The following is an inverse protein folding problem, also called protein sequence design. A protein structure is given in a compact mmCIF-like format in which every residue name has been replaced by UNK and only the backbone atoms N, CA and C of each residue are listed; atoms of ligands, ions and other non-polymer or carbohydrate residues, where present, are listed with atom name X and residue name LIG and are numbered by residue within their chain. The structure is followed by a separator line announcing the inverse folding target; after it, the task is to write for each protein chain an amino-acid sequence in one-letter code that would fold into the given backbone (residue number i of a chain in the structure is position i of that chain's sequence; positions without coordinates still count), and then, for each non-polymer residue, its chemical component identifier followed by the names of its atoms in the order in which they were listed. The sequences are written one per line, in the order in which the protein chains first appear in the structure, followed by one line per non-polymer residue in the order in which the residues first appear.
data_IF_981384147946
#
_entry.id   IF_981384147946
#
_cell.length_a   1.000
_cell.length_b   1.000
_cell.length_c   1.000
_cell.angle_alpha   90.00
_cell.angle_beta   90.00
_cell.angle_gamma   90.00
#
_symmetry.space_group_name_H-M   'P 1'
#
loop_
_entity.id
_entity.type
_entity.pdbx_description
1 polymer ?
#
# COMPACT_ATOMS: atom_id res chain seq x y z
N UNK A 1 35.73 29.70 -28.39
CA UNK A 1 34.26 29.10 -28.33
C UNK A 1 34.29 27.74 -27.18
N UNK A 2 34.61 26.69 -27.20
CA UNK A 2 34.70 25.70 -25.91
C UNK A 2 35.01 25.98 -25.01
N UNK A 3 35.33 27.16 -24.13
CA UNK A 3 35.01 27.26 -22.82
C UNK A 3 33.31 27.77 -22.50
N UNK A 4 33.15 28.42 -23.44
CA UNK A 4 31.75 29.15 -23.10
C UNK A 4 30.89 27.86 -23.28
N UNK A 5 31.17 26.95 -24.14
CA UNK A 5 29.93 25.40 -24.26
C UNK A 5 30.47 24.90 -23.04
N UNK A 6 31.59 24.46 -22.27
CA UNK A 6 32.01 23.90 -21.38
C UNK A 6 31.03 24.78 -19.72
N UNK A 7 30.87 25.90 -19.92
CA UNK A 7 30.54 26.87 -18.83
C UNK A 7 28.87 26.58 -18.77
N UNK A 8 28.38 26.31 -20.03
CA UNK A 8 26.83 26.35 -20.09
C UNK A 8 26.62 24.59 -19.82
N UNK A 9 26.76 23.68 -19.79
CA UNK A 9 27.19 22.62 -19.52
C UNK A 9 27.10 22.17 -18.14
N UNK A 10 28.21 22.51 -17.48
CA UNK A 10 28.78 22.37 -16.07
C UNK A 10 27.33 23.49 -15.41
N UNK A 11 26.80 24.58 -15.85
CA UNK A 11 25.71 25.16 -15.42
C UNK A 11 24.34 24.15 -15.20
N UNK A 12 24.27 23.70 -16.56
CA UNK A 12 23.18 22.72 -17.21
C UNK A 12 23.18 21.32 -15.80
N UNK A 13 24.13 20.86 -15.53
CA UNK A 13 24.53 19.41 -14.79
C UNK A 13 24.51 20.07 -13.68
N UNK A 14 24.56 21.14 -13.06
CA UNK A 14 24.28 21.89 -11.39
C UNK A 14 23.11 22.22 -11.08
N UNK A 15 22.50 22.85 -12.30
CA UNK A 15 20.84 22.76 -11.87
C UNK A 15 20.42 21.75 -11.89
N UNK A 16 20.36 20.63 -13.17
CA UNK A 16 19.62 19.74 -12.83
C UNK A 16 20.13 18.54 -11.27
N UNK A 17 21.11 18.67 -10.58
CA UNK A 17 21.29 18.26 -9.41
C UNK A 17 21.35 18.73 -8.46
N UNK A 18 20.83 19.93 -8.35
CA UNK A 18 20.46 21.21 -7.74
C UNK A 18 18.70 21.08 -7.38
N UNK A 19 18.31 20.60 -8.37
CA UNK A 19 16.69 20.39 -8.53
C UNK A 19 15.94 19.33 -8.21
N UNK A 20 16.71 18.39 -7.79
CA UNK A 20 16.90 16.73 -7.42
C UNK A 20 16.14 17.28 -5.43
N UNK A 21 17.03 17.79 -5.03
CA UNK A 21 16.63 17.76 -3.59
C UNK A 21 15.63 18.59 -2.96
N UNK A 22 15.36 19.83 -4.11
CA UNK A 22 14.80 20.73 -3.96
C UNK A 22 13.30 20.01 -4.23
N UNK A 23 13.15 19.23 -5.21
CA UNK A 23 11.79 18.56 -5.63
C UNK A 23 11.52 17.57 -4.16
N UNK A 24 12.73 16.90 -3.70
CA UNK A 24 12.36 16.25 -2.79
C UNK A 24 11.92 17.07 -1.36
N UNK A 25 12.39 18.31 -1.18
CA UNK A 25 11.73 18.64 -0.09
C UNK A 25 10.33 19.41 -0.25
N UNK A 26 10.22 19.70 -1.62
CA UNK A 26 9.07 20.16 -2.05
C UNK A 26 7.68 19.19 -1.77
N UNK A 27 8.16 17.84 -2.02
CA UNK A 27 7.05 17.11 -2.35
C UNK A 27 7.36 16.63 -1.14
N UNK A 28 7.71 16.60 0.03
CA UNK A 28 8.02 16.06 1.55
C UNK A 28 7.13 17.02 2.09
N UNK A 29 7.38 18.71 1.62
CA UNK A 29 6.37 19.48 1.79
C UNK A 29 4.73 19.73 1.99
N UNK A 30 4.59 19.07 0.79
CA UNK A 30 3.34 19.29 0.22
C UNK A 30 2.59 17.60 0.09
N UNK A 31 3.65 17.04 1.37
CA UNK A 31 2.75 15.53 0.64
C UNK A 31 2.48 14.65 -0.09
N UNK A 32 3.06 15.16 -1.46
CA UNK A 32 2.32 14.60 -2.84
C UNK A 32 2.78 13.14 -3.44
N UNK A 33 3.94 12.71 -2.62
CA UNK A 33 4.91 11.90 -2.97
C UNK A 33 4.76 10.59 -1.84
N UNK A 34 3.53 9.95 -1.45
CA UNK A 34 3.46 9.06 -0.46
C UNK A 34 3.49 7.60 -1.45
N UNK A 35 3.62 7.39 -2.08
CA UNK A 35 3.95 5.87 -2.82
C UNK A 35 5.51 5.39 -2.84
N UNK A 36 6.39 6.59 -2.84
CA UNK A 36 7.88 6.06 -3.06
C UNK A 36 8.04 5.76 -1.07
N UNK A 37 7.44 6.08 -0.26
CA UNK A 37 8.06 6.09 0.64
C UNK A 37 7.61 4.97 1.46
N UNK A 38 5.97 4.13 1.26
CA UNK A 38 5.98 2.64 1.61
C UNK A 38 6.60 1.80 0.85
N UNK A 39 7.23 1.98 -0.30
CA UNK A 39 7.52 1.32 -1.25
C UNK A 39 9.13 1.10 -0.73
N UNK A 40 9.51 2.07 0.01
CA UNK A 40 10.97 1.81 0.46
C UNK A 40 11.23 1.39 1.95
N UNK A 41 9.87 0.99 2.53
CA UNK A 41 9.64 0.44 3.84
C UNK A 41 9.04 -1.20 3.28
N UNK A 42 8.45 -1.44 2.32
CA UNK A 42 8.28 -2.51 2.63
C UNK A 42 9.21 -3.26 1.75
N UNK A 43 10.85 -3.20 1.49
CA UNK A 43 12.29 -3.88 1.25
C UNK A 43 12.53 -4.35 2.55
N UNK A 44 11.97 -3.66 3.89
CA UNK A 44 12.55 -4.15 4.75
C UNK A 44 11.90 -5.43 6.01
N UNK A 45 10.86 -5.84 4.84
CA UNK A 45 9.81 -6.99 5.61
C UNK A 45 10.82 -7.91 6.19
N UNK A 46 11.67 -8.14 6.29
CA UNK A 46 12.21 -9.23 7.38
C UNK A 46 12.44 -8.61 8.54
N UNK A 47 12.80 -7.44 8.82
CA UNK A 47 12.93 -6.90 9.94
C UNK A 47 11.56 -7.01 10.95
N UNK A 48 10.40 -6.35 10.30
CA UNK A 48 8.94 -5.92 10.56
C UNK A 48 8.75 -7.29 11.57
N UNK A 49 8.95 -8.25 10.72
CA UNK A 49 8.04 -9.44 12.00
C UNK A 49 8.76 -9.40 13.15
N UNK A 50 10.05 -8.91 13.44
CA UNK A 50 10.26 -9.06 15.07
C UNK A 50 10.48 -7.44 15.49
N UNK A 51 9.65 -6.66 14.65
CA UNK A 51 9.08 -5.28 15.38
C UNK A 51 7.50 -5.71 15.80
N UNK A 52 6.96 -6.30 15.26
CA UNK A 52 5.48 -7.10 15.45
C UNK A 52 5.41 -7.36 16.98
N UNK A 53 6.52 -8.53 16.62
CA UNK A 53 6.55 -9.32 18.70
C UNK A 53 7.60 -8.57 19.62
N UNK A 54 7.98 -6.87 19.44
CA UNK A 54 8.04 -6.04 19.96
C UNK A 54 7.31 -4.94 20.92
N UNK A 55 6.10 -4.68 20.22
CA UNK A 55 5.04 -4.00 20.20
C UNK A 55 3.76 -4.81 21.40
N UNK A 56 4.44 -5.44 22.01
CA UNK A 56 4.20 -6.40 23.20
C UNK A 56 2.51 -5.59 24.39
N UNK A 57 3.11 -4.44 24.39
CA UNK A 57 2.00 -3.26 25.13
C UNK A 57 0.39 -2.42 23.28
N UNK A 58 -0.44 -3.40 24.17
CA UNK A 58 -1.71 -2.60 23.83
C UNK A 58 -1.94 -1.71 24.63
N UNK A 59 -2.47 -0.58 24.21
CA UNK A 59 -2.76 0.67 24.44
C UNK A 59 -4.36 0.55 24.67
N UNK A 60 -4.69 0.36 25.77
CA UNK A 60 -6.22 -0.55 26.27
C UNK A 60 -6.81 1.49 26.77
N UNK A 61 -6.17 2.49 26.47
CA UNK A 61 -6.77 3.90 27.16
C UNK A 61 -7.47 4.33 26.15
N UNK A 62 -6.80 3.69 24.60
CA UNK A 62 -7.69 4.76 23.44
C UNK A 62 -8.26 3.70 22.38
N UNK A 63 -8.96 4.21 21.60
CA UNK A 63 -9.41 3.53 20.58
C UNK A 63 -9.29 4.29 19.51
N UNK A 64 -8.97 3.42 18.56
CA UNK A 64 -8.75 3.92 16.93
C UNK A 64 -10.00 3.11 16.27
N UNK A 65 -10.58 4.13 15.52
CA UNK A 65 -11.33 3.71 14.03
C UNK A 65 -11.03 3.53 13.44
N UNK A 66 -10.85 1.99 12.24
CA UNK A 66 -10.21 2.23 11.33
C UNK A 66 -10.87 2.12 10.38
N UNK A 67 -11.64 2.83 9.07
CA UNK A 67 -12.19 2.35 8.02
C UNK A 67 -11.89 1.90 7.06
N UNK A 68 -12.47 0.70 6.58
CA UNK A 68 -12.03 -0.07 5.05
C UNK A 68 -12.76 0.62 3.92
N UNK A 69 -12.18 0.99 3.35
CA UNK A 69 -12.85 1.17 1.77
C UNK A 69 -12.03 -0.06 0.19
N UNK A 70 -12.82 0.04 -0.68
CA UNK A 70 -12.04 -0.68 -1.73
C UNK A 70 -12.64 0.02 -2.85
N UNK A 71 -11.70 0.48 -3.80
CA UNK A 71 -12.04 0.74 -4.61
C UNK A 71 -12.11 -0.25 -6.07
N UNK A 72 -12.63 -0.73 -6.67
CA UNK A 72 -12.87 -1.61 -7.88
C UNK A 72 -12.87 -1.26 -9.09
N UNK A 73 -11.60 -1.13 -9.69
CA UNK A 73 -12.27 -0.21 -11.57
C UNK A 73 -11.86 -1.26 -12.29
N UNK A 74 -13.09 -1.95 -12.63
CA UNK A 74 -13.50 -3.00 -13.50
C UNK A 74 -14.50 -3.93 -13.45
N UNK A 75 -14.90 -4.61 -13.85
CA UNK A 75 -16.04 -5.88 -14.03
C UNK A 75 -15.73 -6.65 -13.16
N UNK A 76 -15.92 -6.70 -11.68
CA UNK A 76 -15.94 -7.45 -10.50
C UNK A 76 -15.96 -6.58 -9.44
N UNK A 77 -16.57 -7.68 -8.33
CA UNK A 77 -16.77 -7.10 -7.17
C UNK A 77 -15.77 -6.91 -6.23
N UNK A 78 -15.47 -6.23 -5.70
CA UNK A 78 -14.08 -5.97 -4.52
C UNK A 78 -15.13 -5.22 -2.65
N UNK A 79 -14.87 -5.90 -2.53
CA UNK A 79 -15.30 -5.23 -0.93
C UNK A 79 -14.62 -5.34 0.14
N UNK A 80 -14.26 -4.62 1.29
CA UNK A 80 -13.94 -5.26 2.64
C UNK A 80 -15.35 -6.18 3.49
N UNK A 81 -15.31 -7.10 3.81
CA UNK A 81 -16.17 -7.92 4.42
C UNK A 81 -16.60 -6.83 5.75
N UNK A 82 -15.77 -5.83 6.71
CA UNK A 82 -16.61 -4.96 7.27
C UNK A 82 -16.25 -3.27 6.93
N UNK A 83 -16.95 -2.22 7.13
CA UNK A 83 -16.63 -0.70 6.36
C UNK A 83 -15.73 -0.62 8.06
N UNK A 84 -15.83 -0.74 8.71
CA UNK A 84 -15.25 -0.16 10.14
C UNK A 84 -14.92 -1.02 11.17
N UNK A 85 -13.81 -0.82 11.94
CA UNK A 85 -13.43 -1.66 12.89
C UNK A 85 -12.86 -0.61 14.04
N UNK A 86 -13.44 -1.23 15.67
CA UNK A 86 -12.21 -0.10 16.49
C UNK A 86 -11.22 -0.83 16.85
N UNK A 87 -10.39 -0.67 17.01
CA UNK A 87 -8.92 -1.31 17.41
C UNK A 87 -8.15 -0.70 18.18
N UNK A 88 -7.58 -1.35 19.34
CA UNK A 88 -6.93 -0.71 20.40
C UNK A 88 -4.90 -0.90 19.70
N UNK A 89 -4.58 0.69 19.91
CA UNK A 89 -2.91 0.47 19.09
C UNK A 89 -2.20 -0.89 19.71
N UNK A 90 -1.55 -1.18 19.15
CA UNK A 90 -0.75 -2.59 19.41
C UNK A 90 -1.47 -4.16 19.65
N UNK A 91 -2.48 -3.91 18.63
CA UNK A 91 -3.66 -4.82 18.77
C UNK A 91 -3.29 -5.24 17.20
N UNK A 92 -3.07 -7.26 17.44
CA UNK A 92 -3.53 -7.32 15.95
C UNK A 92 -4.67 -7.76 15.72
N UNK A 93 -4.99 -6.72 14.50
CA UNK A 93 -6.26 -7.00 13.89
C UNK A 93 -6.62 -7.55 12.44
N UNK A 94 -7.72 -8.89 12.01
CA UNK A 94 -7.48 -9.19 11.14
C UNK A 94 -9.09 -8.69 10.36
N UNK A 95 -8.57 -8.16 9.50
CA UNK A 95 -9.94 -7.53 8.27
C UNK A 95 -9.72 -8.73 6.75
N UNK A 96 -10.95 -9.07 6.48
CA UNK A 96 -11.32 -10.00 5.21
C UNK A 96 -11.83 -8.91 4.05
N UNK A 97 -10.72 -9.23 3.01
CA UNK A 97 -11.50 -8.38 1.67
C UNK A 97 -11.83 -9.78 0.81
N UNK A 98 -12.80 -9.40 0.32
CA UNK A 98 -13.68 -10.49 -1.02
C UNK A 98 -13.81 -9.70 -2.22
N UNK A 99 -13.89 -10.79 -2.94
CA UNK A 99 -13.19 -10.69 -4.51
C UNK A 99 -14.22 -11.57 -5.27
N UNK A 100 -14.66 -10.90 -6.42
CA UNK A 100 -15.16 -11.89 -7.35
C UNK A 100 -15.28 -11.44 -8.79
N UNK A 101 -14.67 -12.13 -9.62
CA UNK A 101 -14.44 -11.89 -11.08
C UNK A 101 -15.97 -11.86 -12.13
N UNK A 102 -16.29 -11.23 -12.52
CA UNK A 102 -17.53 -11.24 -13.36
C UNK A 102 -17.34 -11.29 -14.63
N UNK A 103 -16.41 -11.35 -15.11
CA UNK A 103 -15.71 -11.21 -16.57
C UNK A 103 -15.95 -12.81 -17.24
N UNK A 104 -15.88 -12.89 -18.39
CA UNK A 104 -15.81 -14.41 -18.69
C UNK A 104 -14.63 -14.63 -19.00
N UNK A 105 -13.72 -14.05 -18.52
CA UNK A 105 -12.29 -14.68 -19.06
C UNK A 105 -11.61 -14.33 -17.69
N UNK A 106 -10.19 -15.08 -17.57
CA UNK A 106 -9.32 -14.69 -16.88
C UNK A 106 -8.39 -14.09 -16.99
N UNK A 107 -8.32 -13.12 -15.13
CA UNK A 107 -7.55 -11.79 -15.41
C UNK A 107 -6.30 -12.39 -14.58
N UNK A 108 -5.54 -11.02 -14.44
CA UNK A 108 -4.69 -11.05 -13.52
C UNK A 108 -4.54 -9.39 -12.89
N UNK A 109 -4.82 -9.46 -11.50
CA UNK A 109 -5.21 -8.57 -11.22
C UNK A 109 -4.25 -8.18 -9.91
N UNK A 110 -3.91 -6.71 -9.29
CA UNK A 110 -2.92 -6.29 -8.20
C UNK A 110 -3.52 -5.49 -7.28
N UNK A 111 -3.72 -5.62 -6.26
CA UNK A 111 -4.03 -3.98 -5.25
C UNK A 111 -3.42 -4.14 -4.51
N UNK A 112 -3.62 -1.98 -4.65
CA UNK A 112 -2.75 -0.86 -4.08
C UNK A 112 -3.37 -0.52 -3.07
N UNK A 113 -2.52 -0.50 -2.19
CA UNK A 113 -3.49 0.21 -0.71
C UNK A 113 -3.05 1.86 -0.99
N UNK A 114 -3.60 2.83 0.05
CA UNK A 114 -3.73 4.08 0.37
C UNK A 114 -4.43 4.01 1.64
N UNK A 115 -3.48 4.87 2.63
CA UNK A 115 -4.08 5.24 3.68
C UNK A 115 -4.33 6.62 3.84
N UNK A 116 -5.43 7.03 4.99
CA UNK A 116 -5.21 8.61 4.68
C UNK A 116 -5.98 8.45 6.72
N UNK A 117 -5.45 9.55 7.70
CA UNK A 117 -4.42 10.51 7.16
C UNK A 117 -3.37 10.13 6.60
N UNK A 118 -2.22 10.73 5.45
CA UNK A 118 -1.58 10.33 5.61
C UNK A 118 -0.05 10.23 6.70
N UNK A 119 -0.31 10.90 7.57
CA UNK A 119 0.47 10.53 8.75
C UNK A 119 0.23 9.61 9.78
N UNK A 120 -0.81 8.86 9.41
CA UNK A 120 -1.40 7.70 10.11
C UNK A 120 -0.69 6.19 9.44
N UNK A 121 -0.63 6.22 8.06
CA UNK A 121 0.51 5.18 6.88
C UNK A 121 1.85 4.93 7.93
N UNK A 122 2.42 5.84 8.51
CA UNK A 122 3.62 5.84 9.37
C UNK A 122 3.40 4.47 10.49
N UNK A 123 2.36 4.44 10.81
CA UNK A 123 2.05 4.32 12.21
C UNK A 123 0.92 2.84 11.63
N UNK A 124 1.23 2.43 10.30
CA UNK A 124 0.04 1.44 10.30
C UNK A 124 0.61 0.48 9.53
N UNK A 125 1.34 -0.71 10.50
CA UNK A 125 2.11 -2.05 10.16
C UNK A 125 1.21 -2.94 9.80
N UNK A 126 1.53 -3.24 8.65
CA UNK A 126 0.73 -4.77 7.65
C UNK A 126 1.68 -5.82 7.75
N UNK A 127 1.14 -6.80 8.89
CA UNK A 127 2.24 -7.90 8.78
C UNK A 127 1.83 -9.14 7.84
N UNK A 128 0.18 -9.33 7.19
CA UNK A 128 -0.16 -9.81 5.98
C UNK A 128 -0.84 -9.15 5.15
N UNK A 129 -0.55 -9.54 3.92
CA UNK A 129 -1.20 -8.83 2.79
C UNK A 129 -1.57 -9.13 1.26
N UNK A 130 -2.59 -9.38 0.63
CA UNK A 130 -2.64 -9.86 -0.78
C UNK A 130 -1.62 -8.66 -1.65
N UNK A 131 -2.10 -7.62 -1.24
CA UNK A 131 -1.39 -6.74 -2.37
C UNK A 131 0.24 -6.49 -2.97
N UNK A 132 0.87 -7.46 -2.31
CA UNK A 132 2.35 -7.91 -2.79
C UNK A 132 2.45 -8.66 -3.81
N UNK A 133 1.28 -9.74 -3.87
CA UNK A 133 1.25 -10.46 -5.13
C UNK A 133 0.63 -10.22 -6.28
N UNK A 134 0.64 -10.76 -7.97
CA UNK A 134 -0.38 -10.64 -8.80
C UNK A 134 -1.29 -11.83 -8.41
N UNK A 135 -2.76 -11.66 -8.60
CA UNK A 135 -3.53 -12.95 -8.52
C UNK A 135 -3.90 -13.06 -10.09
N UNK A 136 -4.22 -14.41 -10.53
CA UNK A 136 -4.35 -14.83 -11.61
C UNK A 136 -5.82 -15.42 -11.09
N UNK A 137 -7.12 -14.83 -11.84
CA UNK A 137 -8.71 -15.11 -11.63
C UNK A 137 -9.45 -15.57 -12.61
N UNK A 138 -10.01 -16.79 -12.27
CA UNK A 138 -10.62 -17.42 -13.34
C UNK A 138 -12.05 -16.94 -13.49
N UNK A 139 -12.71 -16.73 -14.53
CA UNK A 139 -14.19 -16.43 -15.25
C UNK A 139 -15.25 -17.02 -13.72
N UNK A 140 -15.55 -15.95 -12.67
CA UNK A 140 -16.47 -16.02 -11.84
C UNK A 140 -15.74 -16.69 -10.62
N UNK A 141 -14.58 -16.36 -10.46
CA UNK A 141 -14.00 -16.93 -9.05
C UNK A 141 -13.81 -16.03 -8.24
N UNK A 142 -14.27 -16.34 -6.97
CA UNK A 142 -14.35 -16.08 -5.85
C UNK A 142 -13.20 -16.07 -5.07
N UNK A 143 -12.85 -15.19 -4.50
CA UNK A 143 -11.67 -14.99 -3.54
C UNK A 143 -11.75 -14.50 -2.31
N UNK A 144 -11.51 -14.91 -0.94
CA UNK A 144 -11.34 -13.84 0.26
C UNK A 144 -9.96 -13.83 0.54
N UNK A 145 -9.36 -12.49 0.76
CA UNK A 145 -8.29 -12.57 1.14
C UNK A 145 -7.98 -11.79 2.97
N UNK A 146 -7.40 -12.02 4.16
CA UNK A 146 -7.11 -11.65 5.15
C UNK A 146 -5.77 -10.98 4.68
N UNK A 147 -6.61 -9.10 5.32
CA UNK A 147 -5.01 -8.02 6.12
C UNK A 147 -4.97 -8.64 7.70
N UNK A 148 -3.57 -8.93 7.71
CA UNK A 148 -3.15 -8.42 9.37
C UNK A 148 -2.60 -7.18 9.32
N UNK A 149 -3.37 -6.28 10.39
CA UNK A 149 -2.55 -5.76 10.57
C UNK A 149 -2.23 -4.78 12.18
N UNK A 150 -1.59 -3.89 12.46
CA UNK A 150 -1.47 -3.65 13.68
C UNK A 150 -0.84 -2.12 13.99
N UNK A 151 -1.85 -1.44 14.38
CA UNK A 151 -1.27 0.22 14.54
C UNK A 151 -0.59 0.62 15.61
N UNK A 152 0.38 1.20 15.28
CA UNK A 152 1.69 1.35 16.25
C UNK A 152 0.74 2.32 17.14
N UNK A 153 1.31 2.03 18.66
CA UNK A 153 1.05 2.73 19.80
C UNK A 153 1.79 3.88 20.01
N UNK A 154 2.25 4.29 18.97
CA UNK A 154 3.07 6.11 18.75
C UNK A 154 2.11 6.44 17.58
N UNK A 155 1.26 6.38 17.35
CA UNK A 155 0.12 7.08 16.84
C UNK A 155 0.40 7.93 17.54
N UNK A 156 -0.06 9.11 16.78
CA UNK A 156 -0.31 10.81 16.92
C UNK A 156 -2.08 10.12 17.63
N UNK A 157 -2.40 11.22 19.25
CA UNK A 157 -3.40 10.86 19.88
C UNK A 157 -4.64 11.78 19.30
N UNK A 158 -4.35 12.97 17.94
CA UNK A 158 -5.28 13.60 17.28
C UNK A 158 -5.99 12.89 16.06
N UNK A 159 -4.94 11.59 15.51
CA UNK A 159 -5.54 10.71 14.67
C UNK A 159 -6.13 9.75 15.59
N UNK A 160 -7.73 9.74 15.43
CA UNK A 160 -8.95 9.18 16.17
C UNK A 160 -9.29 8.04 15.41
N UNK A 161 -9.21 8.60 13.68
CA UNK A 161 -10.06 7.79 12.56
C UNK A 161 -8.52 7.53 11.60
N UNK A 162 -8.46 6.28 11.47
CA UNK A 162 -7.69 5.74 9.96
C UNK A 162 -8.27 5.31 8.86
N UNK A 163 -8.37 5.83 7.87
CA UNK A 163 -8.91 4.67 6.28
C UNK A 163 -7.87 3.98 5.55
N UNK A 164 -8.25 2.82 5.50
CA UNK A 164 -7.47 1.94 4.74
C UNK A 164 -7.98 1.60 3.45
N UNK A 165 -7.89 2.37 1.81
CA UNK A 165 -8.64 1.69 0.71
C UNK A 165 -7.15 0.87 0.33
N UNK A 166 -7.95 0.05 -0.54
CA UNK A 166 -7.65 -0.63 -1.59
C UNK A 166 -7.66 -0.36 -3.00
N UNK A 167 -6.93 0.45 -3.98
CA UNK A 167 -7.75 0.11 -5.41
C UNK A 167 -7.13 -1.33 -5.81
N UNK A 168 -7.92 -1.84 -6.58
CA UNK A 168 -7.91 -2.77 -7.34
C UNK A 168 -8.28 -2.89 -8.25
N UNK A 169 -7.06 -3.48 -9.68
CA UNK A 169 -7.15 -3.35 -11.05
C UNK A 169 -6.48 -4.32 -11.50
N UNK A 170 -6.61 -4.15 -12.98
CA UNK A 170 -6.19 -5.89 -14.26
C UNK A 170 -4.90 -5.28 -14.13
N UNK A 171 -4.10 -6.00 -14.29
CA UNK A 171 -2.56 -5.58 -15.08
C UNK A 171 -2.54 -6.23 -16.06
N UNK A 172 -2.48 -5.19 -16.88
CA UNK A 172 -2.56 -5.42 -18.14
C UNK A 172 -1.60 -6.72 -18.85
N UNK A 173 -2.23 -7.33 -19.86
CA UNK A 173 -1.50 -8.06 -20.93
C UNK A 173 -0.79 -9.22 -20.96
N UNK A 174 -1.15 -9.83 -19.62
CA UNK A 174 0.27 -11.21 -19.05
C UNK A 174 -1.11 -12.02 -18.63
N UNK A 175 -2.08 -12.68 -19.62
CA UNK A 175 -2.23 -13.85 -19.35
C UNK A 175 -0.92 -15.37 -18.99
N UNK A 176 -0.96 -15.50 -17.64
CA UNK A 176 0.26 -16.68 -17.61
C UNK A 176 -0.61 -17.79 -18.66
N UNK A 177 0.97 -18.26 -19.23
CA UNK A 177 0.60 -19.52 -19.55
C UNK A 177 0.17 -20.75 -18.81
N UNK A 178 -0.98 -21.44 -19.73
CA UNK A 178 -1.87 -22.47 -19.26
C UNK A 178 -0.80 -23.15 -18.25
N UNK A 179 -0.96 -23.96 -17.31
CA UNK A 179 0.33 -25.01 -16.56
C UNK A 179 0.14 -25.95 -17.57
N UNK A 180 1.50 -26.42 -18.52
CA UNK A 180 1.02 -27.56 -19.12
C UNK A 180 1.34 -28.84 -18.51
N UNK A 181 -0.15 -29.29 -18.65
CA UNK A 181 -0.50 -30.63 -18.15
C UNK A 181 1.08 -31.84 -18.19
N UNK A 182 1.13 -32.20 -17.22
CA UNK A 182 2.26 -33.09 -17.19
C UNK A 182 1.17 -34.30 -16.97
N UNK A 183 1.74 -34.98 -18.80
CA UNK A 183 1.27 -36.44 -18.65
C UNK A 183 1.99 -37.00 -17.73
#
# INVERSE_FOLDING_TARGET
MLGKLAVVSCLMFGFGYALVPMYRSICAALGINVLSLSDKRSSSWSANAAVANSNSQVDLSRTVTVEFDANARGPWDFKPAQSSLQVHPGEMTTVMYEFRNKQNRTMVAQAIPSYAPMQAGAHFNKVECFCFKEWTLKPGESKRWPVVFVIDAKLPKDVTTLTLSYTFFEVGGRVPPAPKGGA
#
